data_IF_453328848132
#
_entry.id   IF_453328848132
#
_cell.length_a   1.000
_cell.length_b   1.000
_cell.length_c   1.000
_cell.angle_alpha   90.00
_cell.angle_beta   90.00
_cell.angle_gamma   90.00
#
_symmetry.space_group_name_H-M   'P 1'
#
loop_
_entity.id
_entity.type
_entity.pdbx_description
1 polymer ?
#
# COMPACT_ATOMS: atom_id res chain seq x y z
N UNK A 1 -1.68 18.24 12.67
CA UNK A 1 -2.43 18.47 11.90
C UNK A 1 -1.23 17.56 10.79
N UNK A 2 -2.48 16.40 10.40
CA UNK A 2 -1.37 15.56 9.84
C UNK A 2 -1.90 15.98 8.03
N UNK A 3 -1.33 16.30 7.15
CA UNK A 3 -1.34 16.70 5.97
C UNK A 3 -1.52 15.75 5.10
N UNK A 4 -1.92 14.78 4.03
CA UNK A 4 -2.49 14.18 2.64
C UNK A 4 -2.39 14.94 1.47
N UNK A 5 -1.85 14.67 0.43
CA UNK A 5 -1.92 15.12 -0.85
C UNK A 5 -1.20 13.93 -1.72
N UNK A 6 -2.21 13.31 -2.69
CA UNK A 6 -2.29 12.63 -3.67
C UNK A 6 -0.90 13.10 -4.56
N UNK A 7 0.05 12.03 -4.46
CA UNK A 7 1.26 12.24 -5.44
C UNK A 7 1.32 10.70 -5.90
N UNK A 8 0.68 10.62 -7.42
CA UNK A 8 0.98 9.72 -8.38
C UNK A 8 2.50 9.22 -8.59
N UNK A 9 2.72 7.97 -8.25
CA UNK A 9 3.86 7.55 -7.67
C UNK A 9 3.61 5.95 -8.82
N UNK A 10 2.68 4.92 -9.15
CA UNK A 10 2.55 4.23 -10.18
C UNK A 10 1.83 3.92 -11.34
N UNK A 11 1.81 2.94 -12.10
CA UNK A 11 1.12 2.26 -11.20
C UNK A 11 2.75 0.83 -10.80
N UNK A 12 2.63 0.64 -10.29
CA UNK A 12 3.62 -0.51 -9.36
C UNK A 12 2.41 -1.69 -9.02
N UNK A 13 3.08 -3.19 -9.62
CA UNK A 13 2.12 -3.87 -10.05
C UNK A 13 3.26 -5.32 -9.04
N UNK A 14 2.50 -5.42 -8.20
CA UNK A 14 3.19 -6.99 -7.20
C UNK A 14 2.00 -8.01 -6.86
N UNK A 15 2.72 -9.22 -7.61
CA UNK A 15 1.73 -10.48 -7.18
C UNK A 15 2.91 -11.40 -5.84
N UNK A 16 1.93 -11.78 -4.56
CA UNK A 16 3.01 -12.40 -3.64
C UNK A 16 1.95 -12.78 -2.46
N UNK A 17 1.96 -13.68 -1.53
CA UNK A 17 1.33 -14.32 -1.12
C UNK A 17 1.09 -13.54 0.21
N UNK A 18 -0.07 -13.36 1.00
CA UNK A 18 0.02 -12.77 2.25
C UNK A 18 0.10 -13.14 3.16
N UNK A 19 1.34 -12.50 4.19
CA UNK A 19 2.46 -13.92 5.04
C UNK A 19 1.97 -12.87 6.29
N UNK A 20 2.21 -13.40 7.50
CA UNK A 20 1.94 -13.30 8.87
C UNK A 20 2.73 -12.28 8.92
N UNK A 21 2.52 -11.02 9.60
CA UNK A 21 3.41 -9.51 10.21
C UNK A 21 3.71 -9.80 11.80
N UNK A 22 3.69 -8.82 12.22
CA UNK A 22 4.53 -8.58 13.49
C UNK A 22 3.14 -8.68 14.16
N UNK A 23 2.12 -9.20 13.86
CA UNK A 23 0.84 -8.79 14.85
C UNK A 23 0.53 -7.73 15.97
N UNK A 24 1.32 -6.53 15.17
CA UNK A 24 1.36 -4.92 16.36
C UNK A 24 -0.22 -4.51 16.41
N UNK A 25 -1.23 -5.72 16.35
CA UNK A 25 -2.50 -4.96 17.43
C UNK A 25 -3.45 -4.61 16.45
N UNK A 26 -3.03 -4.45 14.97
CA UNK A 26 -3.98 -3.81 13.93
C UNK A 26 -5.07 -4.14 13.55
N UNK A 27 -5.76 -5.59 14.07
CA UNK A 27 -6.69 -6.33 14.16
C UNK A 27 -7.37 -5.61 15.20
N UNK A 28 -6.84 -5.39 16.28
CA UNK A 28 -7.30 -4.87 17.85
C UNK A 28 -7.68 -3.49 17.44
N UNK A 29 -7.20 -2.81 16.81
CA UNK A 29 -7.44 -1.38 16.25
C UNK A 29 -8.52 -1.21 15.44
N UNK A 30 -9.20 -2.25 14.51
CA UNK A 30 -10.30 -2.33 13.61
C UNK A 30 -9.69 -2.29 12.87
N UNK A 31 -8.65 -2.11 12.62
CA UNK A 31 -7.86 -1.71 10.72
C UNK A 31 -6.58 -3.10 10.55
N UNK A 32 -7.31 -4.64 10.32
CA UNK A 32 -6.67 -5.76 9.62
C UNK A 32 -5.53 -5.60 8.27
N UNK A 33 -4.46 -5.27 8.88
CA UNK A 33 -3.33 -5.68 7.48
C UNK A 33 -2.92 -6.24 7.16
N UNK A 34 -2.81 -6.99 5.51
CA UNK A 34 -2.61 -7.99 4.87
C UNK A 34 -1.49 -7.61 4.63
N UNK A 35 0.17 -8.32 5.19
CA UNK A 35 1.81 -8.68 4.77
C UNK A 35 1.47 -8.93 3.24
N UNK A 36 2.28 -7.76 2.35
CA UNK A 36 2.75 -9.06 1.24
C UNK A 36 4.11 -9.49 1.86
N UNK A 37 4.27 -10.54 0.91
CA UNK A 37 5.55 -11.51 0.91
C UNK A 37 6.93 -10.40 0.24
N UNK A 38 7.84 -10.19 0.98
CA UNK A 38 8.92 -9.47 0.64
C UNK A 38 9.51 -9.88 -0.61
N UNK A 39 9.53 -11.30 -1.07
CA UNK A 39 10.06 -11.80 -2.08
C UNK A 39 9.31 -11.06 -3.28
N UNK A 40 7.79 -10.68 -3.26
CA UNK A 40 7.28 -9.68 -4.28
C UNK A 40 7.79 -8.72 -4.73
N UNK A 41 8.83 -8.10 -3.95
CA UNK A 41 8.84 -6.59 -4.30
C UNK A 41 10.17 -6.24 -3.66
N UNK A 42 11.28 -7.23 -4.10
CA UNK A 42 12.12 -7.40 -3.58
C UNK A 42 13.07 -5.75 -4.22
N UNK A 43 13.82 -5.04 -3.53
CA UNK A 43 14.70 -4.06 -4.41
C UNK A 43 13.81 -3.22 -5.05
N UNK A 44 12.80 -3.41 -5.57
CA UNK A 44 12.02 -2.34 -5.96
C UNK A 44 11.44 -1.33 -5.52
N UNK A 45 11.09 -1.37 -3.89
CA UNK A 45 10.73 -0.29 -3.15
C UNK A 45 11.97 0.06 -2.46
N UNK A 46 13.24 -0.04 -2.74
CA UNK A 46 14.45 0.43 -2.12
C UNK A 46 14.16 2.18 -1.99
N UNK A 47 13.87 2.49 -3.00
CA UNK A 47 13.94 3.77 -2.57
C UNK A 47 12.74 5.02 -2.79
N UNK A 48 11.44 3.85 -2.11
CA UNK A 48 10.43 4.23 -2.12
C UNK A 48 10.31 4.95 -0.60
N UNK A 49 9.61 6.09 -0.41
CA UNK A 49 9.71 7.01 0.89
C UNK A 49 8.43 6.23 1.95
N UNK A 50 8.63 6.38 2.92
CA UNK A 50 8.84 5.16 4.01
C UNK A 50 6.95 6.69 4.24
N UNK A 51 5.91 5.24 4.12
CA UNK A 51 4.59 6.46 4.54
C UNK A 51 3.48 5.62 3.98
N UNK A 52 2.42 6.27 3.53
CA UNK A 52 0.79 5.83 3.78
C UNK A 52 0.88 6.12 1.99
N UNK A 53 0.54 4.96 1.68
CA UNK A 53 -0.41 4.82 -0.15
C UNK A 53 -1.38 4.43 -0.09
N UNK A 54 -2.09 4.53 -1.63
CA UNK A 54 -3.20 3.88 -1.72
C UNK A 54 -3.02 2.90 -3.28
N UNK A 55 -3.69 2.10 -3.47
CA UNK A 55 -3.60 0.84 -4.10
C UNK A 55 -5.10 0.34 -4.55
N UNK A 56 -5.08 -0.69 -5.58
CA UNK A 56 -6.07 -1.53 -6.02
C UNK A 56 -5.68 -2.97 -5.53
N UNK A 57 -6.19 -3.73 -5.08
CA UNK A 57 -5.76 -4.89 -4.80
C UNK A 57 -6.75 -6.02 -4.96
N UNK A 58 -6.43 -7.04 -5.60
CA UNK A 58 -7.17 -8.59 -5.21
C UNK A 58 -6.70 -9.50 -4.63
N UNK A 59 -7.63 -10.27 -4.02
CA UNK A 59 -7.36 -11.96 -3.23
C UNK A 59 -7.37 -12.82 -3.68
N UNK A 60 -7.04 -13.83 -3.71
CA UNK A 60 -7.59 -15.21 -4.59
C UNK A 60 -7.26 -16.58 -3.52
N UNK A 61 -8.78 -16.36 -2.34
CA UNK A 61 -8.79 -17.27 -1.31
C UNK A 61 -10.41 -17.77 -1.70
N UNK A 62 -10.04 -19.22 -1.61
CA UNK A 62 -11.39 -20.25 -1.61
C UNK A 62 -12.35 -20.43 -0.49
N UNK A 63 -11.51 -19.49 0.79
CA UNK A 63 -12.36 -19.82 1.79
C UNK A 63 -13.29 -18.70 1.54
N UNK A 64 -12.94 -17.48 1.09
CA UNK A 64 -13.82 -16.56 1.02
C UNK A 64 -14.69 -16.62 0.27
N UNK A 65 -15.96 -16.07 0.34
CA UNK A 65 -16.98 -15.71 -0.44
C UNK A 65 -16.99 -15.14 -1.51
N UNK A 66 -17.59 -15.35 -2.75
CA UNK A 66 -16.75 -15.28 -4.43
C UNK A 66 -17.25 -14.08 -4.70
N UNK A 67 -18.01 -12.96 -4.30
CA UNK A 67 -17.97 -11.97 -4.52
C UNK A 67 -16.59 -11.15 -3.88
N UNK A 68 -16.01 -11.46 -2.66
CA UNK A 68 -14.88 -11.35 -2.40
C UNK A 68 -13.78 -11.61 -3.12
N UNK A 69 -13.54 -12.61 -3.31
CA UNK A 69 -12.09 -13.20 -4.36
C UNK A 69 -12.08 -12.73 -5.64
N UNK A 70 -13.92 -12.60 -6.42
CA UNK A 70 -13.46 -12.13 -7.94
C UNK A 70 -13.61 -9.79 -7.92
N UNK A 71 -13.55 -9.67 -6.77
CA UNK A 71 -13.48 -8.30 -6.60
C UNK A 71 -12.21 -7.86 -6.55
N UNK A 72 -11.81 -6.22 -7.58
CA UNK A 72 -11.08 -5.23 -7.32
C UNK A 72 -11.32 -4.50 -6.49
N UNK A 73 -10.43 -4.50 -4.75
CA UNK A 73 -10.72 -3.99 -3.49
C UNK A 73 -9.62 -2.48 -3.61
N UNK A 74 -10.37 -1.49 -3.12
CA UNK A 74 -9.52 -0.67 -2.67
C UNK A 74 -8.60 -0.79 -1.42
N UNK A 75 -7.42 -0.53 -1.91
CA UNK A 75 -6.51 -0.62 -0.72
C UNK A 75 -5.70 0.83 -0.36
N UNK A 76 -5.45 1.05 1.43
CA UNK A 76 -4.87 1.85 1.90
C UNK A 76 -3.49 1.19 2.81
N UNK A 77 -2.14 1.57 2.00
CA UNK A 77 -1.02 0.52 2.20
C UNK A 77 0.06 1.60 3.33
N UNK A 78 1.06 0.37 3.94
CA UNK A 78 1.48 1.09 4.55
C UNK A 78 3.35 0.79 4.29
N UNK A 79 3.83 1.79 3.61
CA UNK A 79 5.49 1.16 3.60
C UNK A 79 6.19 1.39 4.68
N UNK A 80 6.97 0.75 4.95
CA UNK A 80 8.56 1.17 5.99
C UNK A 80 9.35 0.05 5.64
N UNK A 81 10.14 0.14 6.49
CA UNK A 81 11.74 -0.97 6.98
C UNK A 81 10.89 -1.41 8.36
N UNK A 82 11.77 -2.96 7.65
CA UNK A 82 11.33 -4.28 9.09
C UNK A 82 12.72 -3.70 10.17
N UNK A 83 12.02 -3.45 10.93
CA UNK A 83 13.16 -3.24 12.01
C UNK A 83 13.82 -4.78 12.84
N UNK A 84 13.91 -5.54 12.64
CA UNK A 84 13.79 -6.89 13.45
C UNK A 84 14.99 -7.41 12.18
N UNK A 85 15.01 -7.03 10.66
CA UNK A 85 16.21 -7.24 9.69
C UNK A 85 16.99 -6.10 9.39
N UNK A 86 17.49 -5.52 10.62
CA UNK A 86 18.51 -4.25 10.48
C UNK A 86 18.21 -3.46 9.70
N UNK A 87 16.54 -3.10 9.46
CA UNK A 87 16.30 -2.49 8.10
C UNK A 87 16.44 -2.38 6.80
N UNK A 88 17.05 -4.31 6.38
CA UNK A 88 17.53 -4.64 4.89
C UNK A 88 16.36 -4.75 4.47
N UNK A 89 15.12 -4.80 4.72
CA UNK A 89 13.59 -5.50 4.01
C UNK A 89 12.58 -4.70 4.45
N UNK A 90 12.06 -4.37 3.01
CA UNK A 90 11.07 -3.91 3.06
C UNK A 90 9.67 -4.17 3.69
N UNK A 91 9.23 -3.58 4.10
CA UNK A 91 7.32 -3.93 4.53
C UNK A 91 6.13 -3.20 3.91
N UNK A 92 5.38 -4.12 3.23
CA UNK A 92 4.03 -4.00 2.51
C UNK A 92 2.73 -3.68 3.31
N UNK A 93 2.21 -3.57 3.28
CA UNK A 93 0.94 -3.20 5.19
C UNK A 93 -0.47 -3.05 4.44
N UNK A 94 -1.16 -3.86 3.87
CA UNK A 94 -2.45 -3.53 2.94
C UNK A 94 -3.56 -3.55 4.08
N UNK A 95 -4.23 -2.35 4.08
CA UNK A 95 -5.53 -2.28 4.64
C UNK A 95 -7.05 -2.36 3.38
N UNK A 96 -7.24 -3.45 2.97
CA UNK A 96 -8.35 -3.91 2.67
C UNK A 96 -9.68 -3.11 2.30
N UNK A 97 -10.00 -2.23 1.71
CA UNK A 97 -11.16 -1.75 1.98
C UNK A 97 -12.33 -2.61 1.93
N UNK A 98 -13.03 -3.78 2.56
CA UNK A 98 -13.77 -5.04 2.44
C UNK A 98 -13.82 -5.67 3.65
N UNK A 99 -14.99 -5.89 3.97
CA UNK A 99 -15.52 -6.57 4.87
C UNK A 99 -15.25 -8.01 4.28
N UNK A 100 -14.38 -9.05 5.09
CA UNK A 100 -14.54 -9.93 4.81
C UNK A 100 -15.07 -11.01 5.52
N UNK A 101 -15.92 -10.48 6.91
CA UNK A 101 -16.57 -11.44 7.52
C UNK A 101 -15.70 -11.68 8.85
N UNK A 102 -14.46 -11.62 9.57
CA UNK A 102 -13.68 -11.35 10.52
C UNK A 102 -12.54 -12.67 9.79
N UNK A 103 -12.74 -13.45 8.61
CA UNK A 103 -11.62 -14.19 7.58
C UNK A 103 -10.51 -13.81 7.72
N UNK A 104 -9.69 -14.11 7.84
CA UNK A 104 -8.07 -14.27 7.30
C UNK A 104 -7.84 -15.20 6.34
N UNK A 105 -7.18 -14.40 5.48
CA UNK A 105 -6.17 -15.03 4.07
C UNK A 105 -5.25 -14.99 4.01
N UNK A 106 -4.45 -15.68 5.14
CA UNK A 106 -2.78 -15.77 4.89
C UNK A 106 -2.42 -17.09 3.85
N UNK A 107 -1.60 -17.30 3.73
CA UNK A 107 -1.09 -18.12 2.68
C UNK A 107 -1.34 -17.92 1.03
N UNK A 108 -2.20 -17.00 0.84
CA UNK A 108 -3.19 -17.30 -0.66
C UNK A 108 -1.98 -15.91 -1.25
N UNK A 109 -2.61 -15.92 -2.66
CA UNK A 109 -2.16 -14.76 -3.48
C UNK A 109 -3.08 -13.87 -3.10
N UNK A 110 -2.15 -12.99 -3.47
CA UNK A 110 -2.97 -11.54 -3.69
C UNK A 110 -1.95 -10.61 -4.61
N UNK A 111 -2.75 -9.90 -5.84
CA UNK A 111 -2.46 -9.06 -6.76
C UNK A 111 -2.57 -7.53 -5.98
N UNK A 112 -1.48 -7.25 -6.32
CA UNK A 112 -1.75 -5.38 -5.41
C UNK A 112 -1.07 -4.02 -6.30
N UNK A 113 -1.87 -3.81 -6.74
CA UNK A 113 -1.18 -1.95 -7.74
C UNK A 113 -0.84 -0.85 -6.29
N UNK A 114 0.37 -0.65 -6.51
CA UNK A 114 0.65 0.82 -5.73
C UNK A 114 0.10 2.25 -6.73
N UNK A 115 -0.74 3.17 -6.29
CA UNK A 115 -1.21 3.94 -7.12
C UNK A 115 -0.45 5.66 -6.78
N UNK A 116 -0.28 5.74 -5.56
CA UNK A 116 -0.42 6.83 -4.96
C UNK A 116 0.40 6.62 -4.13
N UNK A 117 1.10 7.98 -3.40
CA UNK A 117 1.72 8.23 -2.06
C UNK A 117 0.89 9.17 -1.53
N UNK A 118 0.67 9.21 0.24
CA UNK A 118 -0.82 10.12 0.47
C UNK A 118 0.35 11.20 1.94
N UNK A 119 1.23 10.60 2.43
CA UNK A 119 1.66 11.36 3.32
C UNK A 119 3.25 10.61 4.11
N UNK A 120 4.39 10.75 4.58
CA UNK A 120 5.11 10.21 5.37
C UNK A 120 4.17 9.45 6.10
N UNK A 121 5.67 8.47 7.42
CA UNK A 121 5.17 8.00 8.49
C UNK A 121 5.15 9.03 9.60
N UNK A 122 4.47 9.02 10.20
CA UNK A 122 4.00 9.67 11.91
C UNK A 122 4.03 9.22 13.28
N UNK A 123 4.77 9.69 14.34
CA UNK A 123 4.51 9.14 15.28
C UNK A 123 3.41 9.65 16.19
N UNK A 124 2.54 9.24 16.82
CA UNK A 124 1.43 9.85 17.66
C UNK A 124 1.68 9.46 19.58
N UNK A 125 1.57 10.29 19.76
CA UNK A 125 1.62 10.13 21.12
C UNK A 125 0.51 9.13 22.15
N UNK A 126 -0.07 9.24 21.61
CA UNK A 126 -1.72 7.93 21.86
C UNK A 126 -2.23 7.28 20.91
N UNK A 127 -2.58 6.07 21.19
CA UNK A 127 -3.82 5.23 20.48
C UNK A 127 -4.64 5.82 19.52
N UNK A 128 -5.37 6.81 20.62
CA UNK A 128 -6.72 7.56 19.58
C UNK A 128 -6.16 8.15 18.89
N UNK A 129 -5.14 9.06 19.00
CA UNK A 129 -4.77 9.96 17.89
C UNK A 129 -4.30 9.11 16.92
N UNK A 130 -3.31 7.53 16.93
CA UNK A 130 -3.48 7.15 15.78
C UNK A 130 -4.60 6.64 15.21
N UNK A 131 -5.62 5.81 15.77
CA UNK A 131 -6.27 5.56 15.11
C UNK A 131 -7.48 6.64 14.45
N UNK A 132 -7.62 8.10 14.91
CA UNK A 132 -7.98 9.07 13.86
C UNK A 132 -7.60 9.61 12.77
N UNK A 133 -5.99 9.06 12.69
CA UNK A 133 -5.29 9.49 11.54
C UNK A 133 -5.40 8.24 10.74
N UNK A 134 -5.71 7.43 11.36
CA UNK A 134 -5.51 5.73 10.12
C UNK A 134 -6.99 5.89 9.78
N UNK A 135 -8.18 6.19 10.42
CA UNK A 135 -9.47 6.43 10.16
C UNK A 135 -9.10 7.60 8.76
N UNK A 136 -9.21 8.91 8.85
CA UNK A 136 -8.59 9.68 8.18
C UNK A 136 -8.16 9.92 6.65
N UNK A 137 -6.63 8.50 6.81
CA UNK A 137 -6.33 7.65 5.82
C UNK A 137 -7.17 7.20 4.82
N UNK A 138 -7.87 5.78 5.25
CA UNK A 138 -8.53 5.64 4.56
C UNK A 138 -9.88 6.41 4.09
N UNK A 139 -10.34 7.44 5.06
CA UNK A 139 -11.63 7.99 4.34
C UNK A 139 -11.14 9.17 2.96
N UNK A 140 -9.49 10.00 3.16
CA UNK A 140 -9.20 10.27 2.18
C UNK A 140 -8.79 9.34 1.03
N UNK A 141 -8.15 8.16 1.62
CA UNK A 141 -7.60 7.38 0.23
C UNK A 141 -8.89 6.77 -0.94
N UNK A 142 -9.90 6.26 0.07
CA UNK A 142 -11.09 5.76 -0.58
C UNK A 142 -11.19 6.52 -1.78
N UNK A 143 -11.70 8.33 -1.11
CA UNK A 143 -11.81 9.58 -2.26
C UNK A 143 -10.89 9.58 -3.41
N UNK A 144 -9.50 9.70 -3.12
CA UNK A 144 -8.70 9.49 -4.15
C UNK A 144 -8.56 8.44 -5.28
N UNK A 145 -8.68 7.30 -4.53
CA UNK A 145 -9.15 5.83 -5.27
C UNK A 145 -10.13 6.16 -6.65
N UNK A 146 -11.18 6.83 -6.15
CA UNK A 146 -12.72 7.30 -6.86
C UNK A 146 -12.24 8.43 -7.33
N UNK A 147 -11.09 8.60 -7.69
CA UNK A 147 -10.85 10.18 -9.12
C UNK A 147 -9.67 9.74 -10.24
N UNK A 148 -9.99 9.91 -11.39
CA UNK A 148 -9.12 9.79 -12.15
C UNK A 148 -7.74 10.40 -12.22
N UNK A 149 -6.71 9.72 -12.43
CA UNK A 149 -7.04 8.47 -13.26
C UNK A 149 -6.51 7.02 -11.91
N UNK A 150 -6.76 7.38 -10.90
CA UNK A 150 -6.56 6.56 -10.15
C UNK A 150 -7.61 5.48 -10.35
N UNK A 151 -8.79 5.82 -10.37
CA UNK A 151 -9.99 4.80 -10.56
C UNK A 151 -9.95 4.03 -11.83
N UNK A 152 -9.29 4.40 -12.85
CA UNK A 152 -8.75 3.67 -14.27
C UNK A 152 -7.95 2.34 -13.92
N UNK A 153 -6.99 2.16 -12.86
CA UNK A 153 -6.25 0.86 -12.34
C UNK A 153 -7.19 -0.08 -11.54
N UNK A 154 -8.62 0.50 -11.45
CA UNK A 154 -9.11 -0.85 -10.70
C UNK A 154 -9.29 -1.47 -12.02
N UNK A 155 -9.34 -1.59 -13.42
CA UNK A 155 -10.17 -2.50 -14.39
C UNK A 155 -8.50 -2.56 -15.33
N UNK A 156 -7.11 -2.76 -13.96
CA UNK A 156 -5.91 -3.31 -14.83
C UNK A 156 -5.93 -4.54 -15.18
N UNK A 157 -5.49 -4.61 -16.37
CA UNK A 157 -5.20 -6.13 -16.99
C UNK A 157 -4.82 -6.72 -15.93
N UNK A 158 -3.58 -6.55 -15.33
CA UNK A 158 -3.41 -7.67 -14.16
C UNK A 158 -4.34 -7.92 -13.11
N UNK A 159 -5.13 -7.63 -12.97
CA UNK A 159 -6.32 -8.15 -12.52
C UNK A 159 -6.72 -9.32 -13.24
N UNK A 160 -6.93 -9.45 -14.36
CA UNK A 160 -7.22 -10.33 -14.68
C UNK A 160 -6.84 -11.35 -15.55
N UNK A 161 -5.48 -10.99 -16.05
CA UNK A 161 -4.41 -11.93 -16.42
C UNK A 161 -3.86 -13.36 -15.20
N UNK A 162 -3.49 -14.32 -15.79
CA UNK A 162 -2.99 -15.61 -15.10
C UNK A 162 -2.47 -14.99 -13.68
N UNK A 163 -1.60 -16.24 -12.96
CA UNK A 163 -1.10 -15.90 -12.26
C UNK A 163 0.36 -15.63 -12.13
N UNK A 164 0.57 -14.94 -13.15
CA UNK A 164 1.63 -14.70 -13.54
C UNK A 164 1.95 -13.26 -13.28
N UNK A 165 3.41 -12.62 -12.60
CA UNK A 165 3.23 -11.02 -11.98
C UNK A 165 3.97 -10.33 -13.76
N UNK A 166 2.86 -9.18 -14.24
CA UNK A 166 3.79 -8.29 -15.42
C UNK A 166 4.84 -8.08 -15.31
N UNK A 167 5.58 -8.10 -16.28
CA UNK A 167 7.16 -7.23 -16.32
C UNK A 167 6.92 -5.65 -15.90
N UNK A 168 7.27 -5.61 -15.12
CA UNK A 168 7.92 -4.23 -13.93
C UNK A 168 7.93 -3.34 -15.39
N UNK A 169 7.90 -2.63 -16.12
CA UNK A 169 8.21 -1.87 -17.37
C UNK A 169 9.37 -0.78 -16.37
N UNK A 170 9.99 -0.88 -16.85
CA UNK A 170 11.40 0.31 -15.78
C UNK A 170 11.36 1.60 -16.26
N UNK A 171 10.48 2.12 -15.62
CA UNK A 171 10.47 3.86 -15.76
C UNK A 171 10.42 4.13 -14.45
N UNK A 172 11.78 4.99 -13.84
CA UNK A 172 12.09 5.48 -13.32
C UNK A 172 11.98 4.69 -12.08
N UNK A 173 13.44 4.50 -11.30
CA UNK A 173 13.41 4.36 -9.47
C UNK A 173 12.69 5.70 -9.23
N UNK A 174 12.15 5.91 -7.69
CA UNK A 174 11.30 6.46 -7.02
C UNK A 174 12.38 7.91 -6.97
N UNK A 175 12.49 8.85 -7.37
CA UNK A 175 13.73 9.72 -7.15
C UNK A 175 12.91 11.54 -6.52
N UNK A 176 13.29 11.59 -5.55
CA UNK A 176 12.63 12.62 -4.56
C UNK A 176 12.64 13.86 -6.11
N UNK A 177 11.94 14.82 -5.65
CA UNK A 177 11.56 16.40 -6.84
C UNK A 177 12.75 16.83 -5.33
N UNK A 178 13.28 17.07 -7.09
CA UNK A 178 14.50 18.25 -6.24
C UNK A 178 14.37 19.10 -5.28
N UNK A 179 14.91 19.16 -3.89
CA UNK A 179 14.46 20.53 -3.39
C UNK A 179 15.87 21.35 -3.38
N UNK A 180 16.80 21.37 -4.40
CA UNK A 180 18.37 22.83 -3.88
C UNK A 180 17.43 23.76 -3.89
N UNK A 181 17.88 24.59 -2.77
CA UNK A 181 18.15 25.99 -2.28
C UNK A 181 18.77 26.36 -3.34
N UNK A 182 18.34 28.00 -4.34
CA UNK A 182 18.89 28.86 -4.85
C UNK A 182 19.61 29.58 -3.94
N UNK A 183 20.87 28.96 -3.57
CA UNK A 183 21.82 30.45 -3.08
C UNK A 183 22.17 31.80 -3.73
N UNK A 184 21.09 32.77 -3.68
CA UNK A 184 21.49 33.97 -4.79
C UNK A 184 22.91 34.82 -3.62
N UNK A 185 23.67 33.94 -4.48
CA UNK A 185 25.02 34.61 -4.10
C UNK A 185 24.78 36.59 -4.53
N UNK A 186 25.19 37.09 -3.17
CA UNK A 186 25.46 38.47 -3.36
C UNK A 186 27.01 38.74 -3.99
N UNK A 187 26.46 40.34 -4.66
CA UNK A 187 27.36 40.74 -5.30
C UNK A 187 27.00 41.89 -5.40
#
# INVERSE_FOLDING_TARGET
MVVRVCHPVGPFRFMGKVVMGFQRGSKQLGWPTANLDPAAFEHVLDAAEEGVYVGWATVSDVRLPEASRTSVHKAVLSIGWNPFYQNSERTVEAFLCHDFGGRDFYDTQMKLIICAFLRPQASFATLEALKEVIAADVEYGIKVLDQPPQIDLSADPFFSDGNEPPTQVSHHTLTQPDSSPRHDRVA
#
